data_IF_835112939185
#
_entry.id   IF_835112939185
#
_cell.length_a   1.000
_cell.length_b   1.000
_cell.length_c   1.000
_cell.angle_alpha   90.00
_cell.angle_beta   90.00
_cell.angle_gamma   90.00
#
_symmetry.space_group_name_H-M   'P 1'
#
loop_
_entity.id
_entity.type
_entity.pdbx_description
1 polymer ?
#
# COMPACT_ATOMS: atom_id res chain seq x y z
N UNK A 1 -16.42 4.13 8.15
CA UNK A 1 -17.80 5.70 8.79
C UNK A 1 -17.91 6.67 8.02
N UNK A 2 -17.23 7.42 8.69
CA UNK A 2 -16.87 8.61 7.95
C UNK A 2 -17.22 9.02 7.01
N UNK A 3 -16.63 8.46 5.96
CA UNK A 3 -17.25 9.08 4.95
C UNK A 3 -18.59 8.73 3.90
N UNK A 4 -19.45 7.89 4.79
CA UNK A 4 -20.88 7.54 4.52
C UNK A 4 -22.13 8.90 4.72
N UNK A 5 -21.52 9.96 5.30
CA UNK A 5 -22.54 11.05 5.81
C UNK A 5 -22.17 11.76 4.66
N UNK A 6 -23.76 12.31 5.01
CA UNK A 6 -23.91 13.96 3.71
C UNK A 6 -22.45 15.24 4.37
N UNK A 7 -21.43 14.98 3.76
CA UNK A 7 -20.57 15.51 4.30
C UNK A 7 -20.63 17.30 3.41
N UNK A 8 -21.64 17.57 3.31
CA UNK A 8 -22.04 19.21 2.96
C UNK A 8 -21.36 20.19 3.59
N UNK A 9 -21.25 21.13 2.83
CA UNK A 9 -20.85 22.63 3.34
C UNK A 9 -21.38 22.40 4.59
N UNK A 10 -20.46 23.16 6.18
CA UNK A 10 -21.55 23.82 7.34
C UNK A 10 -22.61 22.21 8.05
N UNK A 11 -22.02 21.04 7.28
CA UNK A 11 -22.96 20.07 8.21
C UNK A 11 -22.00 19.76 9.74
N UNK A 12 -23.11 19.60 10.37
CA UNK A 12 -22.78 18.95 11.72
C UNK A 12 -23.53 17.97 12.41
N UNK A 13 -23.33 17.28 12.98
CA UNK A 13 -23.66 16.31 13.36
C UNK A 13 -23.22 15.80 14.79
N UNK A 14 -23.78 14.82 15.78
CA UNK A 14 -23.31 14.24 16.96
C UNK A 14 -23.38 12.62 16.59
N UNK A 15 -22.60 11.88 16.71
CA UNK A 15 -23.01 10.16 16.15
C UNK A 15 -21.95 9.89 17.72
N UNK A 16 -23.05 9.03 18.00
CA UNK A 16 -22.67 7.65 19.10
C UNK A 16 -21.57 6.49 18.25
N UNK A 17 -20.85 6.16 18.95
CA UNK A 17 -19.70 5.35 18.84
C UNK A 17 -20.31 3.91 20.26
N UNK A 18 -20.23 3.13 19.46
CA UNK A 18 -20.79 1.66 20.75
C UNK A 18 -19.34 0.80 21.00
N UNK A 19 -18.82 0.86 22.18
CA UNK A 19 -17.89 -0.53 22.23
C UNK A 19 -18.66 -1.60 22.73
N UNK A 20 -18.36 -2.57 21.95
CA UNK A 20 -18.96 -3.73 22.74
C UNK A 20 -17.28 -4.23 23.34
N UNK A 21 -17.70 -4.45 24.56
CA UNK A 21 -16.58 -5.51 25.53
C UNK A 21 -17.10 -6.57 26.18
N UNK A 22 -16.45 -7.33 26.75
CA UNK A 22 -16.41 -8.65 27.17
C UNK A 22 -17.68 -8.66 28.53
N UNK A 23 -17.59 -7.32 29.32
CA UNK A 23 -18.46 -7.14 30.15
C UNK A 23 -19.67 -6.61 30.38
N UNK A 24 -21.01 -6.78 30.56
CA UNK A 24 -21.88 -6.65 30.26
C UNK A 24 -22.12 -5.03 30.54
N UNK A 25 -21.71 -4.15 30.32
CA UNK A 25 -21.36 -2.89 30.01
C UNK A 25 -21.41 -2.42 28.63
N UNK A 26 -22.34 -1.74 27.87
CA UNK A 26 -22.26 -0.67 26.61
C UNK A 26 -21.75 0.28 27.21
N UNK A 27 -20.24 0.82 26.55
CA UNK A 27 -19.84 2.35 26.61
C UNK A 27 -20.28 3.03 25.53
N UNK A 28 -20.62 4.06 25.75
CA UNK A 28 -21.24 4.68 24.74
C UNK A 28 -19.77 5.89 24.90
N UNK A 29 -19.47 6.44 23.31
CA UNK A 29 -18.53 7.62 23.18
C UNK A 29 -19.62 8.68 22.20
N UNK A 30 -19.33 9.89 22.39
CA UNK A 30 -20.12 10.80 21.09
C UNK A 30 -18.82 11.56 20.50
N UNK A 31 -19.00 11.28 19.28
CA UNK A 31 -18.72 12.68 18.57
C UNK A 31 -19.31 13.83 17.28
N UNK A 32 -18.54 14.65 17.65
CA UNK A 32 -19.35 15.98 17.21
C UNK A 32 -18.96 16.73 15.81
N UNK A 33 -19.44 16.69 15.02
CA UNK A 33 -18.70 17.16 13.77
C UNK A 33 -18.93 18.77 13.65
N UNK A 34 -17.67 19.51 14.04
CA UNK A 34 -17.78 20.50 14.39
C UNK A 34 -17.71 21.55 12.93
N UNK A 35 -17.07 20.97 11.96
CA UNK A 35 -16.77 21.28 10.81
C UNK A 35 -16.68 20.73 9.45
N UNK A 36 -17.15 21.10 8.26
CA UNK A 36 -16.85 20.88 7.30
C UNK A 36 -16.58 21.91 6.22
N UNK A 37 -15.61 21.82 5.25
CA UNK A 37 -15.10 22.65 4.14
C UNK A 37 -14.53 21.86 3.29
N UNK A 38 -14.78 22.67 2.03
CA UNK A 38 -13.85 22.26 0.84
C UNK A 38 -12.21 22.34 0.91
N UNK A 39 -11.69 21.50 0.57
CA UNK A 39 -10.40 21.29 0.83
C UNK A 39 -9.91 20.68 -0.65
N UNK A 40 -8.03 20.98 -1.00
CA UNK A 40 -7.70 20.66 -2.05
C UNK A 40 -6.61 19.66 -1.51
N UNK A 41 -6.71 18.05 -1.89
CA UNK A 41 -5.49 17.22 -1.64
C UNK A 41 -4.67 17.10 -2.69
N UNK A 42 -3.59 17.25 -2.53
CA UNK A 42 -2.61 16.72 -3.89
C UNK A 42 -2.12 15.37 -3.47
N UNK A 43 -1.92 14.42 -4.33
CA UNK A 43 -1.44 13.16 -4.06
C UNK A 43 0.20 13.10 -4.68
N UNK A 44 0.78 12.63 -4.53
CA UNK A 44 2.42 12.62 -5.19
C UNK A 44 1.78 11.62 -6.37
N UNK A 45 1.24 10.62 -6.49
CA UNK A 45 0.95 9.67 -7.38
C UNK A 45 0.03 10.24 -8.67
N UNK A 46 -1.05 10.44 -8.15
CA UNK A 46 -2.99 10.33 -8.96
C UNK A 46 -3.01 12.27 -9.10
N UNK A 47 -2.74 13.55 -8.82
CA UNK A 47 -2.60 14.65 -8.65
C UNK A 47 -3.39 15.05 -7.60
N UNK A 48 -3.98 16.40 -8.25
CA UNK A 48 -4.96 17.00 -7.22
C UNK A 48 -6.11 16.28 -7.29
N UNK A 49 -6.76 16.54 -5.98
CA UNK A 49 -8.11 15.96 -5.61
C UNK A 49 -8.96 16.61 -4.77
N UNK A 50 -9.89 17.00 -5.24
CA UNK A 50 -11.30 17.90 -4.35
C UNK A 50 -11.44 16.79 -3.33
N UNK A 51 -11.81 17.20 -1.90
CA UNK A 51 -12.05 16.90 -0.87
C UNK A 51 -12.72 17.87 -0.04
N UNK A 52 -12.76 16.82 1.13
CA UNK A 52 -13.46 17.56 2.13
C UNK A 52 -12.58 17.81 3.57
N UNK A 53 -12.52 18.54 4.27
CA UNK A 53 -12.01 18.55 4.79
C UNK A 53 -13.05 18.95 6.41
N UNK A 54 -12.49 17.65 6.81
CA UNK A 54 -13.48 17.52 8.23
C UNK A 54 -13.30 17.68 9.62
N UNK A 55 -13.44 18.12 10.10
CA UNK A 55 -12.91 18.16 11.57
C UNK A 55 -14.40 18.09 13.07
N UNK A 56 -13.64 16.65 13.69
CA UNK A 56 -14.38 15.73 14.69
C UNK A 56 -14.18 16.16 16.02
N UNK A 57 -14.75 16.13 16.76
CA UNK A 57 -14.18 16.53 18.23
C UNK A 57 -15.10 15.07 18.66
N UNK A 58 -13.77 14.25 19.62
CA UNK A 58 -14.52 13.23 20.38
C UNK A 58 -14.70 13.55 22.10
N UNK A 59 -15.56 13.71 22.76
CA UNK A 59 -16.13 14.48 23.33
C UNK A 59 -15.80 13.65 25.25
N UNK A 60 -15.63 12.67 24.85
CA UNK A 60 -14.97 12.11 26.17
C UNK A 60 -13.43 12.50 26.32
N UNK A 61 -12.75 12.53 25.37
CA UNK A 61 -11.06 12.92 25.22
C UNK A 61 -10.60 14.47 24.99
N UNK A 62 -11.70 15.12 24.87
CA UNK A 62 -11.73 16.80 23.71
C UNK A 62 -10.14 15.99 22.43
N UNK A 63 -10.14 15.25 22.01
CA UNK A 63 -9.35 14.73 21.14
C UNK A 63 -10.17 15.62 19.53
N UNK A 64 -9.36 16.19 19.22
CA UNK A 64 -9.45 16.73 17.66
C UNK A 64 -8.91 15.71 16.59
N UNK A 65 -10.01 15.35 15.37
CA UNK A 65 -9.28 14.43 14.21
C UNK A 65 -9.57 15.37 13.32
N UNK A 66 -9.15 15.27 12.31
CA UNK A 66 -9.20 16.16 11.15
C UNK A 66 -8.68 14.98 9.90
N UNK A 67 -10.04 14.61 9.27
CA UNK A 67 -10.21 13.91 8.15
C UNK A 67 -10.34 14.36 6.69
N UNK A 68 -9.62 13.93 5.78
CA UNK A 68 -9.62 14.77 4.35
C UNK A 68 -10.09 13.57 3.48
N UNK A 69 -11.02 13.93 2.80
CA UNK A 69 -12.31 12.87 1.78
C UNK A 69 -12.45 13.25 0.57
N UNK A 70 -12.31 12.18 -0.19
CA UNK A 70 -12.48 12.56 -1.42
C UNK A 70 -14.14 13.24 -2.04
N UNK A 71 -14.55 13.63 -2.81
CA UNK A 71 -15.80 14.13 -3.19
C UNK A 71 -16.48 13.28 -4.24
N UNK A 72 -15.57 12.49 -4.87
CA UNK A 72 -15.71 11.86 -6.11
C UNK A 72 -16.54 10.14 -4.98
N UNK A 73 -15.01 9.55 -4.31
CA UNK A 73 -15.05 8.25 -4.78
C UNK A 73 -15.65 7.96 -2.75
N UNK A 74 -15.43 9.48 -1.82
CA UNK A 74 -15.47 8.98 -0.41
C UNK A 74 -14.17 8.30 -0.07
N UNK A 75 -13.40 8.34 -0.51
CA UNK A 75 -11.75 7.77 -0.16
C UNK A 75 -11.33 8.68 0.95
N UNK A 76 -10.75 7.91 1.77
CA UNK A 76 -10.32 8.71 2.84
C UNK A 76 -8.55 9.23 2.25
N UNK A 77 -8.00 10.37 2.08
CA UNK A 77 -6.80 10.72 2.22
C UNK A 77 -5.42 10.31 3.10
N UNK A 78 -6.09 11.30 4.23
CA UNK A 78 -5.59 11.95 5.46
C UNK A 78 -6.15 12.11 6.40
N UNK A 79 -5.81 11.28 7.65
CA UNK A 79 -5.92 11.31 9.04
C UNK A 79 -5.25 11.84 9.72
N UNK A 80 -5.57 13.09 10.05
CA UNK A 80 -4.91 13.73 11.62
C UNK A 80 -5.98 13.74 12.86
N UNK A 81 -4.83 13.15 14.15
CA UNK A 81 -5.32 13.37 15.29
C UNK A 81 -4.44 13.74 16.18
N UNK A 82 -4.87 14.81 17.23
CA UNK A 82 -4.66 15.51 17.85
C UNK A 82 -4.53 13.99 19.55
N UNK A 83 -2.93 14.09 19.52
CA UNK A 83 -2.56 12.96 20.33
C UNK A 83 -2.68 14.39 21.78
N UNK A 84 -2.09 13.73 23.60
CA UNK A 84 -1.80 14.54 24.70
C UNK A 84 -0.33 14.66 24.17
N UNK A 85 0.06 16.06 25.15
CA UNK A 85 1.01 16.81 24.81
C UNK A 85 1.72 17.65 23.68
N UNK A 86 0.42 18.45 22.78
CA UNK A 86 0.51 18.39 21.59
C UNK A 86 1.22 17.89 20.35
N UNK A 87 1.07 16.70 20.92
CA UNK A 87 1.71 15.82 19.46
C UNK A 87 0.49 15.24 18.62
N UNK A 88 0.80 15.16 17.44
CA UNK A 88 -0.10 15.27 16.34
C UNK A 88 0.01 13.63 15.80
N UNK A 89 -0.55 12.79 15.80
CA UNK A 89 -0.63 11.67 14.67
C UNK A 89 -1.22 11.82 13.01
N UNK A 90 -0.44 11.88 12.32
CA UNK A 90 -0.91 11.87 10.93
C UNK A 90 -0.82 10.62 10.01
N UNK A 91 -1.54 10.00 9.11
CA UNK A 91 -1.66 8.60 8.59
C UNK A 91 -2.17 9.36 7.35
N UNK A 92 -1.63 9.14 6.32
CA UNK A 92 -1.94 9.51 5.11
C UNK A 92 -1.65 8.14 3.65
N UNK A 93 -3.14 8.33 3.18
CA UNK A 93 -3.02 6.89 2.39
C UNK A 93 -2.11 6.98 0.98
N UNK A 94 -1.60 5.87 0.50
CA UNK A 94 0.31 6.26 0.33
C UNK A 94 -0.63 5.08 -1.35
N UNK A 95 -1.63 4.97 -1.52
CA UNK A 95 -2.32 4.80 -2.49
C UNK A 95 -1.98 3.32 -2.89
N UNK A 96 -1.75 2.34 -1.94
CA UNK A 96 -0.95 1.05 -2.28
C UNK A 96 -1.55 0.03 -3.49
N UNK A 97 -2.88 0.13 -3.61
CA UNK A 97 -4.00 -0.50 -4.37
C UNK A 97 -3.80 0.43 -5.95
N UNK A 98 -3.16 1.50 -6.04
CA UNK A 98 -3.10 2.24 -7.16
C UNK A 98 -1.97 1.21 -7.91
N UNK A 99 -1.95 0.57 -8.95
CA UNK A 99 -1.49 0.17 -10.17
C UNK A 99 -1.47 0.78 -11.77
N UNK A 100 -0.28 1.26 -11.85
CA UNK A 100 -0.70 2.16 -13.09
C UNK A 100 -0.63 1.64 -14.14
N UNK A 101 -0.07 0.21 -13.95
CA UNK A 101 0.30 -0.70 -15.00
C UNK A 101 -0.66 -2.13 -15.09
N UNK A 102 -1.89 -1.98 -15.53
CA UNK A 102 -2.44 -2.95 -15.67
C UNK A 102 -3.01 -3.27 -17.22
N UNK A 103 -1.59 -4.39 -16.78
CA UNK A 103 -0.63 -4.98 -17.70
C UNK A 103 -2.21 -6.24 -17.83
N UNK A 104 -3.10 -5.69 -19.12
CA UNK A 104 -4.14 -7.14 -19.21
C UNK A 104 -3.26 -8.53 -19.68
N UNK A 105 -3.06 -8.88 -19.14
CA UNK A 105 -3.15 -10.61 -19.07
C UNK A 105 -3.23 -10.69 -20.42
N UNK A 106 -2.81 -11.10 -20.79
CA UNK A 106 -2.84 -11.81 -22.79
C UNK A 106 -2.41 -13.16 -22.50
N UNK A 107 -3.60 -14.10 -22.55
CA UNK A 107 -3.32 -15.45 -22.26
C UNK A 107 -3.18 -16.32 -23.72
N UNK A 108 -3.64 -15.42 -24.58
CA UNK A 108 -2.94 -16.17 -26.08
C UNK A 108 -1.86 -15.93 -26.14
N UNK A 109 -1.09 -14.52 -26.19
CA UNK A 109 0.17 -14.46 -26.03
C UNK A 109 0.95 -15.25 -24.73
N UNK A 110 0.64 -15.77 -23.77
CA UNK A 110 1.26 -16.26 -22.40
C UNK A 110 1.44 -17.51 -23.40
N UNK A 111 -0.25 -18.30 -23.75
CA UNK A 111 -0.02 -19.56 -24.29
C UNK A 111 0.89 -19.84 -25.29
N UNK A 112 0.72 -18.97 -26.74
CA UNK A 112 1.95 -18.96 -27.89
C UNK A 112 3.15 -19.16 -27.43
N UNK A 113 3.65 -18.28 -25.94
CA UNK A 113 5.25 -18.60 -25.54
C UNK A 113 5.28 -19.62 -24.81
N UNK A 114 4.42 -20.27 -24.28
CA UNK A 114 4.45 -21.61 -23.47
C UNK A 114 4.66 -22.92 -25.09
N UNK A 115 3.59 -23.00 -25.62
CA UNK A 115 2.89 -24.09 -26.79
C UNK A 115 3.96 -24.11 -28.07
N UNK A 116 4.53 -22.79 -28.54
CA UNK A 116 4.71 -23.07 -30.07
C UNK A 116 6.62 -23.15 -30.07
N UNK A 117 7.59 -23.33 -28.87
CA UNK A 117 9.07 -23.37 -28.95
C UNK A 117 9.36 -25.27 -28.77
N UNK A 118 10.19 -25.14 -29.90
CA UNK A 118 10.80 -26.84 -29.97
C UNK A 118 12.08 -26.46 -29.93
N UNK A 119 12.17 -25.75 -28.71
CA UNK A 119 13.66 -25.64 -28.30
C UNK A 119 14.05 -26.11 -27.16
N UNK A 120 15.03 -26.97 -27.68
CA UNK A 120 16.43 -28.00 -26.80
C UNK A 120 17.05 -27.07 -26.07
N UNK A 121 16.24 -26.45 -24.66
CA UNK A 121 17.76 -25.76 -23.48
C UNK A 121 18.90 -26.80 -23.40
N UNK A 122 19.76 -26.79 -23.35
CA UNK A 122 21.33 -27.67 -22.89
C UNK A 122 22.12 -26.14 -22.23
N UNK A 123 22.47 -26.34 -20.83
CA UNK A 123 22.40 -25.68 -19.97
C UNK A 123 23.25 -26.29 -18.79
N UNK A 124 24.42 -25.89 -18.59
CA UNK A 124 25.28 -26.35 -17.10
C UNK A 124 25.13 -24.93 -16.32
N UNK A 125 24.77 -25.29 -15.31
CA UNK A 125 24.25 -24.22 -14.02
C UNK A 125 25.87 -24.11 -13.00
N UNK A 126 26.46 -23.21 -12.92
CA UNK A 126 27.83 -23.04 -11.73
C UNK A 126 27.49 -21.98 -10.77
N UNK A 127 27.58 -22.63 -9.89
CA UNK A 127 27.17 -21.80 -8.36
C UNK A 127 28.68 -21.27 -7.51
N UNK A 128 28.80 -20.56 -7.92
CA UNK A 128 30.06 -19.87 -7.31
C UNK A 128 30.08 -19.52 -5.87
N UNK A 129 30.70 -20.49 -4.70
CA UNK A 129 30.09 -20.05 -3.32
C UNK A 129 31.34 -18.63 -2.88
N UNK A 130 30.99 -17.48 -2.25
CA UNK A 130 31.73 -16.37 -2.01
C UNK A 130 32.06 -16.79 -0.32
N UNK A 131 32.81 -17.46 0.19
CA UNK A 131 32.83 -17.39 1.56
C UNK A 131 34.20 -16.61 1.69
N UNK A 132 33.39 -15.32 2.47
CA UNK A 132 33.66 -13.62 2.10
C UNK A 132 35.49 -13.76 2.86
N UNK A 133 36.61 -13.23 1.68
CA UNK A 133 37.90 -13.04 1.94
C UNK A 133 38.10 -11.89 0.64
N UNK A 134 38.38 -10.60 0.74
CA UNK A 134 38.73 -9.91 -0.49
C UNK A 134 40.06 -9.66 -0.35
N UNK A 135 40.89 -10.61 -1.03
CA UNK A 135 42.36 -10.69 -1.16
C UNK A 135 42.28 -10.20 -2.75
N UNK A 136 42.87 -9.07 -2.98
CA UNK A 136 43.51 -8.56 -4.10
C UNK A 136 44.93 -9.67 -4.97
N UNK A 137 45.12 -9.76 -6.38
CA UNK A 137 45.60 -9.95 -6.73
C UNK A 137 45.83 -11.82 -6.94
N UNK A 138 46.10 -12.18 -7.85
CA UNK A 138 46.29 -13.91 -8.37
C UNK A 138 44.83 -14.58 -8.26
N UNK A 139 44.09 -14.73 -9.07
CA UNK A 139 43.44 -15.81 -9.33
C UNK A 139 43.76 -16.93 -10.15
N UNK A 140 43.85 -17.89 -8.84
CA UNK A 140 44.28 -19.59 -8.95
C UNK A 140 42.99 -20.13 -9.01
N UNK A 141 42.77 -20.50 -10.87
CA UNK A 141 41.40 -20.70 -11.21
C UNK A 141 41.34 -22.58 -10.13
N UNK A 142 41.83 -22.77 -9.56
CA UNK A 142 41.17 -23.85 -8.99
C UNK A 142 40.20 -24.09 -7.69
N UNK A 143 39.80 -23.19 -7.88
CA UNK A 143 38.37 -23.39 -7.22
C UNK A 143 37.67 -24.14 -7.43
N UNK A 144 37.24 -25.48 -6.77
CA UNK A 144 36.00 -26.41 -7.03
C UNK A 144 34.53 -26.12 -7.28
N UNK A 145 34.06 -26.54 -8.15
CA UNK A 145 32.85 -25.91 -9.17
C UNK A 145 32.45 -27.04 -8.31
N UNK A 146 30.92 -26.74 -7.60
CA UNK A 146 30.10 -27.64 -7.19
C UNK A 146 28.52 -28.09 -8.12
N UNK A 147 28.49 -29.36 -8.86
CA UNK A 147 27.22 -29.22 -9.42
C UNK A 147 26.61 -29.97 -8.45
N UNK A 148 25.54 -29.43 -8.06
CA UNK A 148 24.52 -30.46 -7.38
C UNK A 148 23.58 -31.34 -8.52
N UNK A 149 24.00 -32.19 -8.12
CA UNK A 149 23.05 -34.00 -9.07
C UNK A 149 21.40 -33.96 -8.85
N UNK A 150 20.76 -32.44 -7.82
CA UNK A 150 19.33 -32.22 -7.91
C UNK A 150 18.90 -30.97 -7.40
N UNK A 151 18.84 -29.92 -8.08
CA UNK A 151 18.53 -28.81 -7.97
C UNK A 151 17.05 -28.86 -9.25
N UNK A 152 16.00 -27.66 -8.93
CA UNK A 152 15.31 -27.49 -9.72
C UNK A 152 15.34 -26.40 -10.03
N UNK A 153 15.74 -25.97 -11.74
CA UNK A 153 15.85 -25.03 -12.16
C UNK A 153 15.10 -24.97 -12.66
N UNK A 154 14.27 -23.52 -12.68
CA UNK A 154 12.75 -22.84 -12.80
C UNK A 154 13.13 -21.77 -13.88
N UNK A 155 12.87 -21.74 -14.99
CA UNK A 155 12.97 -21.15 -16.06
C UNK A 155 11.57 -20.23 -16.39
N UNK A 156 11.94 -18.99 -15.83
CA UNK A 156 10.60 -18.24 -16.68
C UNK A 156 10.50 -16.99 -17.68
N UNK A 157 9.61 -16.68 -18.80
CA UNK A 157 9.76 -15.75 -19.60
C UNK A 157 9.82 -14.47 -19.25
N UNK A 158 11.10 -14.06 -19.25
CA UNK A 158 11.52 -12.54 -18.97
C UNK A 158 10.66 -11.66 -19.96
N UNK A 159 9.54 -10.96 -19.63
CA UNK A 159 9.07 -9.67 -19.91
C UNK A 159 9.73 -8.73 -20.41
N UNK A 160 10.55 -8.50 -21.61
CA UNK A 160 11.21 -6.99 -21.24
C UNK A 160 9.84 -6.40 -21.78
N UNK A 161 10.08 -5.29 -20.86
CA UNK A 161 9.36 -3.73 -21.15
C UNK A 161 10.46 -3.00 -21.90
N UNK A 162 9.54 -3.02 -23.76
CA UNK A 162 10.37 -2.19 -24.37
C UNK A 162 9.13 -0.94 -23.91
N UNK A 163 10.28 -0.01 -23.23
CA UNK A 163 9.86 1.72 -23.19
C UNK A 163 9.54 2.22 -24.85
#
# INVERSE_FOLDING_TARGET
>A
MIGTLPLDIGYKARIPQFYYNDGSNVHVEYYTIKEVKSYSYNSPKTGKHATWLVTLLEESTNAIYNFVIDKKDRRLWQREMSMSKGMWEITVNEELDYQPIKNKFNKEQAIRQISNGNSVVIGTAFARSSSGKKLGGLVNTAKKTICSKRDRDSAFPKFCLLR
#
